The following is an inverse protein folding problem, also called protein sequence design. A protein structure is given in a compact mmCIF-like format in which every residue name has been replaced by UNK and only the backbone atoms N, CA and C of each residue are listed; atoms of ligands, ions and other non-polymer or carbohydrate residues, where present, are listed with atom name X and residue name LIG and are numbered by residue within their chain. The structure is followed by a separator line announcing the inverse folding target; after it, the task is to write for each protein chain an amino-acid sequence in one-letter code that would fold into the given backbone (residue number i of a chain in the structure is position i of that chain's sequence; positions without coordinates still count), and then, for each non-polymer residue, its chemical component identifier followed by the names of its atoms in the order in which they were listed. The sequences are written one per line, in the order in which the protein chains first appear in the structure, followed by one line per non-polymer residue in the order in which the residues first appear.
data_IF_980308865048
#
_entry.id   IF_980308865048
#
_cell.length_a   1.000
_cell.length_b   1.000
_cell.length_c   1.000
_cell.angle_alpha   90.00
_cell.angle_beta   90.00
_cell.angle_gamma   90.00
#
_symmetry.space_group_name_H-M   'P 1'
#
loop_
_entity.id
_entity.type
_entity.pdbx_description
1 polymer ?
#
# COMPACT_ATOMS: atom_id res chain seq x y z
N UNK A 1 -9.77 18.87 14.94
CA UNK A 1 -9.87 17.82 14.41
C UNK A 1 -11.06 16.90 14.47
N UNK A 2 -11.83 16.90 13.39
CA UNK A 2 -13.25 17.04 13.28
C UNK A 2 -13.81 15.83 13.28
N UNK A 3 -13.54 14.70 12.92
CA UNK A 3 -13.97 14.00 12.04
C UNK A 3 -13.81 12.15 11.91
N UNK A 4 -12.87 11.81 13.70
CA UNK A 4 -13.00 10.49 13.91
C UNK A 4 -14.09 10.22 14.78
N UNK A 5 -14.72 9.13 14.05
CA UNK A 5 -15.74 8.60 15.87
C UNK A 5 -15.06 8.00 17.01
N UNK A 6 -15.87 8.26 17.88
CA UNK A 6 -15.16 7.74 19.15
C UNK A 6 -15.59 6.18 19.23
N UNK A 7 -14.60 5.57 19.69
CA UNK A 7 -13.90 4.35 19.42
C UNK A 7 -14.15 3.74 20.58
N UNK A 8 -14.71 2.18 20.80
CA UNK A 8 -15.35 1.58 19.73
C UNK A 8 -16.64 1.84 19.15
N UNK A 9 -16.95 2.25 17.80
CA UNK A 9 -17.97 2.36 17.28
C UNK A 9 -18.40 1.81 16.10
N UNK A 10 -20.06 1.28 16.02
CA UNK A 10 -20.59 -0.06 15.50
C UNK A 10 -21.30 1.33 14.05
N UNK A 11 -19.97 1.09 12.54
CA UNK A 11 -20.99 1.15 11.50
C UNK A 11 -21.63 0.51 10.92
N UNK A 12 -23.09 1.00 10.57
CA UNK A 12 -23.76 0.86 9.89
C UNK A 12 -24.20 -0.98 10.06
N UNK A 13 -24.27 -0.97 11.34
CA UNK A 13 -24.15 -2.41 12.07
C UNK A 13 -23.70 -3.84 11.86
N UNK A 14 -23.04 -3.31 10.84
CA UNK A 14 -22.17 -4.41 10.40
C UNK A 14 -20.45 -4.50 10.38
N UNK A 15 -19.92 -3.48 10.72
CA UNK A 15 -18.80 -3.16 11.39
C UNK A 15 -18.27 -2.42 12.70
N UNK A 16 -17.68 -3.30 13.75
CA UNK A 16 -17.07 -2.76 14.58
C UNK A 16 -15.34 -1.76 14.41
N UNK A 17 -15.65 -0.16 14.52
CA UNK A 17 -14.24 0.43 14.56
C UNK A 17 -13.73 0.06 15.63
N UNK A 18 -12.19 -0.12 15.39
CA UNK A 18 -11.18 -0.34 16.90
C UNK A 18 -10.20 0.63 17.27
N UNK A 19 -10.03 0.95 15.61
CA UNK A 19 -8.53 1.49 16.41
C UNK A 19 -8.91 2.91 14.82
N UNK A 20 -8.12 3.67 14.84
CA UNK A 20 -7.26 4.24 13.79
C UNK A 20 -5.95 4.28 13.21
N UNK A 21 -6.06 3.61 12.13
CA UNK A 21 -4.95 3.03 11.09
C UNK A 21 -4.05 4.94 10.95
N UNK A 22 -4.83 5.65 10.01
CA UNK A 22 -4.03 6.63 9.38
C UNK A 22 -5.35 7.24 9.29
N UNK A 23 -4.72 9.21 9.05
CA UNK A 23 -6.05 10.24 9.24
C UNK A 23 -5.18 11.10 7.94
N UNK A 24 -6.08 12.04 7.29
CA UNK A 24 -5.45 12.91 6.48
C UNK A 24 -6.36 14.01 7.14
N UNK A 25 -6.32 15.12 6.08
CA UNK A 25 -7.23 15.87 6.12
C UNK A 25 -8.99 15.36 5.72
N UNK A 26 -8.85 15.01 4.85
CA UNK A 26 -10.42 14.35 4.60
C UNK A 26 -11.03 13.27 4.17
N UNK A 27 -10.15 12.44 4.97
CA UNK A 27 -10.49 11.07 5.19
C UNK A 27 -9.57 10.55 6.35
N UNK A 28 -10.38 9.45 6.95
CA UNK A 28 -9.54 8.43 8.37
C UNK A 28 -9.82 7.05 7.64
N UNK A 29 -8.61 6.66 8.07
CA UNK A 29 -8.83 5.00 7.83
C UNK A 29 -8.86 4.70 9.67
N UNK A 30 -9.89 3.29 9.56
CA UNK A 30 -9.89 2.58 10.50
C UNK A 30 -9.87 1.24 10.26
N UNK A 31 -8.90 0.42 11.33
CA UNK A 31 -9.15 -0.70 11.66
C UNK A 31 -10.47 -1.41 12.39
N UNK A 32 -10.79 -2.45 11.52
CA UNK A 32 -12.32 -2.91 11.68
C UNK A 32 -12.86 -4.49 11.92
N UNK A 33 -13.90 -5.04 12.81
CA UNK A 33 -13.90 -6.00 12.94
C UNK A 33 -15.55 -6.17 12.07
N UNK A 34 -15.82 -7.17 11.00
CA UNK A 34 -17.17 -7.56 10.33
C UNK A 34 -17.69 -8.69 11.61
N UNK A 35 -18.58 -7.79 12.04
CA UNK A 35 -19.56 -8.39 13.32
C UNK A 35 -19.91 -10.36 12.60
N UNK A 36 -20.36 -10.00 11.96
CA UNK A 36 -20.95 -11.30 11.65
C UNK A 36 -19.55 -12.84 10.95
N UNK A 37 -18.62 -12.44 10.49
CA UNK A 37 -17.61 -12.97 9.97
C UNK A 37 -16.18 -13.31 10.71
N UNK A 38 -16.44 -12.29 11.80
CA UNK A 38 -15.03 -11.99 13.07
C UNK A 38 -13.67 -11.70 12.14
N UNK A 39 -14.00 -11.08 10.87
CA UNK A 39 -12.79 -10.79 9.78
C UNK A 39 -12.38 -9.28 9.95
N UNK A 40 -11.18 -8.62 9.93
CA UNK A 40 -10.57 -7.66 10.47
C UNK A 40 -10.75 -7.10 8.91
N UNK A 41 -10.80 -6.12 8.75
CA UNK A 41 -11.15 -5.39 7.59
C UNK A 41 -10.32 -3.66 7.67
N UNK A 42 -10.07 -3.02 6.70
CA UNK A 42 -9.68 -1.76 6.76
C UNK A 42 -10.70 -1.41 6.08
N UNK A 43 -11.73 0.21 6.85
CA UNK A 43 -12.49 0.99 6.58
C UNK A 43 -11.92 2.42 5.99
N UNK A 44 -11.99 3.22 4.97
CA UNK A 44 -11.40 4.43 4.67
C UNK A 44 -12.94 5.10 4.26
N UNK A 45 -12.79 6.00 5.54
CA UNK A 45 -14.20 6.58 5.69
C UNK A 45 -13.84 8.39 5.26
N UNK A 46 -14.81 9.20 4.39
CA UNK A 46 -15.04 10.27 4.17
C UNK A 46 -15.29 11.43 5.49
N UNK A 47 -14.93 12.26 5.95
CA UNK A 47 -14.68 12.85 6.91
C UNK A 47 -16.35 13.78 6.48
N UNK A 48 -17.04 13.63 7.64
CA UNK A 48 -18.39 14.31 7.52
C UNK A 48 -18.67 15.85 6.90
N UNK A 49 -17.70 16.36 7.40
CA UNK A 49 -18.03 18.33 6.52
C UNK A 49 -16.95 17.89 5.13
N UNK A 50 -16.42 16.66 4.62
CA UNK A 50 -16.61 16.71 3.46
C UNK A 50 -17.64 15.75 2.43
N UNK A 51 -18.24 15.24 3.26
CA UNK A 51 -19.32 14.25 2.41
C UNK A 51 -20.64 15.21 2.50
N UNK A 52 -20.62 16.30 2.83
CA UNK A 52 -22.29 17.14 2.23
C UNK A 52 -21.28 17.98 0.68
N UNK A 53 -19.91 17.82 0.33
CA UNK A 53 -19.34 18.37 -0.70
C UNK A 53 -19.84 17.25 -2.15
N UNK A 54 -20.73 17.72 -2.83
CA UNK A 54 -20.97 16.77 -4.00
C UNK A 54 -19.71 16.61 -4.64
N UNK A 55 -18.51 17.27 -5.05
CA UNK A 55 -17.15 17.12 -5.76
C UNK A 55 -16.54 16.65 -5.12
N UNK A 56 -16.33 16.26 -3.70
CA UNK A 56 -15.59 15.47 -3.06
C UNK A 56 -15.88 14.27 -2.72
N UNK A 57 -17.40 13.97 -2.48
CA UNK A 57 -18.01 12.51 -2.71
C UNK A 57 -18.32 12.26 -3.97
N UNK A 58 -18.16 12.50 -4.96
CA UNK A 58 -18.01 11.73 -6.17
C UNK A 58 -16.20 11.72 -6.85
N UNK A 59 -15.74 12.28 -6.29
CA UNK A 59 -14.26 11.87 -5.74
C UNK A 59 -13.49 10.79 -5.09
N UNK A 60 -14.64 10.38 -4.25
CA UNK A 60 -14.09 9.54 -3.71
C UNK A 60 -14.70 7.94 -4.11
N UNK A 61 -15.98 8.12 -4.44
CA UNK A 61 -16.78 7.39 -5.14
C UNK A 61 -15.94 6.36 -6.19
N UNK A 62 -15.56 7.90 -7.46
CA UNK A 62 -14.70 7.03 -8.28
C UNK A 62 -13.28 6.58 -7.72
N UNK A 63 -12.45 7.07 -6.76
CA UNK A 63 -11.70 6.26 -5.81
C UNK A 63 -12.00 5.23 -5.51
N UNK A 64 -13.01 5.04 -5.26
CA UNK A 64 -13.92 3.42 -4.84
C UNK A 64 -13.76 2.57 -6.13
N UNK A 65 -14.20 3.39 -7.01
CA UNK A 65 -14.22 2.34 -8.78
C UNK A 65 -13.08 1.88 -9.26
N UNK A 66 -12.11 2.86 -8.97
CA UNK A 66 -10.70 2.49 -9.73
C UNK A 66 -10.30 1.83 -8.71
N UNK A 67 -10.43 1.75 -7.29
CA UNK A 67 -9.48 0.48 -6.43
C UNK A 67 -10.40 -0.78 -6.54
N UNK A 68 -11.98 -0.94 -7.06
CA UNK A 68 -12.49 -2.03 -7.36
C UNK A 68 -11.75 -2.97 -8.43
N UNK A 69 -11.19 -1.54 -9.23
CA UNK A 69 -10.65 -2.87 -10.98
C UNK A 69 -9.02 -3.53 -10.30
N UNK A 70 -8.90 -3.46 -9.44
CA UNK A 70 -7.28 -3.39 -9.05
C UNK A 70 -7.68 -4.79 -8.33
N UNK A 71 -6.91 -6.20 -8.89
CA UNK A 71 -7.70 -7.37 -8.37
C UNK A 71 -6.00 -8.39 -8.43
N UNK A 72 -4.99 -7.94 -7.63
CA UNK A 72 -3.79 -8.34 -7.48
C UNK A 72 -3.78 -9.07 -6.49
N UNK A 73 -3.15 -10.43 -6.01
CA UNK A 73 -3.21 -11.18 -5.22
C UNK A 73 -2.38 -10.52 -3.55
N UNK A 74 -1.85 -10.04 -4.11
CA UNK A 74 -0.95 -9.19 -2.76
C UNK A 74 -1.31 -7.41 -2.63
N UNK A 75 -2.47 -7.20 -2.65
CA UNK A 75 -3.25 -5.58 -2.78
C UNK A 75 -4.43 -5.91 -2.58
N UNK A 76 -4.62 -4.91 -1.09
CA UNK A 76 -6.34 -5.25 -0.70
C UNK A 76 -7.35 -4.78 -1.45
N UNK A 77 -8.29 -5.92 -1.63
CA UNK A 77 -9.40 -6.42 -2.39
C UNK A 77 -10.40 -5.42 -1.67
N UNK A 78 -11.49 -4.53 -2.68
CA UNK A 78 -12.07 -3.92 -1.91
C UNK A 78 -13.36 -4.97 -1.66
N UNK A 79 -13.88 -4.52 -0.41
CA UNK A 79 -14.92 -5.31 -0.20
C UNK A 79 -16.79 -4.78 -0.41
N UNK A 80 -17.21 -3.57 -0.15
CA UNK A 80 -17.69 -2.54 -0.54
C UNK A 80 -17.55 -1.05 -0.03
N UNK A 81 -19.13 -0.57 -1.60
CA UNK A 81 -18.26 1.21 -0.99
C UNK A 81 -19.58 1.33 -0.23
N UNK A 82 -20.29 1.88 1.09
CA UNK A 82 -21.07 1.79 1.69
C UNK A 82 -21.45 3.23 2.35
N UNK A 83 -22.70 3.56 2.24
CA UNK A 83 -23.02 4.61 2.98
C UNK A 83 -23.86 4.93 4.49
N UNK A 84 -23.07 5.13 5.05
CA UNK A 84 -23.68 4.96 6.82
C UNK A 84 -23.55 6.26 7.49
N UNK A 85 -23.70 6.93 8.14
CA UNK A 85 -23.69 7.99 9.27
C UNK A 85 -23.70 9.25 8.58
N UNK A 86 -24.25 9.58 7.49
CA UNK A 86 -23.79 10.50 6.79
C UNK A 86 -23.12 11.26 5.96
N UNK A 87 -21.97 9.95 5.82
CA UNK A 87 -20.87 9.85 4.69
C UNK A 87 -20.68 8.59 4.39
N UNK A 88 -19.38 8.18 3.55
CA UNK A 88 -19.03 7.14 2.54
C UNK A 88 -17.89 6.83 3.43
N UNK A 89 -17.94 4.98 2.94
CA UNK A 89 -17.22 4.25 3.44
C UNK A 89 -16.37 3.50 2.41
N UNK A 90 -15.23 2.92 2.65
CA UNK A 90 -14.89 2.36 0.98
C UNK A 90 -14.42 1.19 2.56
N UNK A 91 -14.39 0.03 2.05
CA UNK A 91 -14.08 -1.43 2.82
C UNK A 91 -13.60 -2.41 2.24
N UNK A 92 -12.04 -2.88 2.73
CA UNK A 92 -11.27 -3.58 2.40
C UNK A 92 -10.53 -4.11 2.94
N UNK A 93 -10.24 -5.70 2.07
CA UNK A 93 -9.90 -6.80 3.15
C UNK A 93 -8.55 -6.21 4.07
N UNK A 94 -8.67 -6.70 5.30
CA UNK A 94 -8.07 -6.33 6.37
C UNK A 94 -7.16 -7.18 6.75
N UNK A 95 -6.13 -7.67 7.50
CA UNK A 95 -5.03 -8.54 7.41
C UNK A 95 -4.48 -8.42 8.61
N UNK A 96 -4.91 -7.82 10.19
CA UNK A 96 -4.40 -8.28 11.26
C UNK A 96 -3.05 -7.90 11.44
N UNK A 97 -2.52 -7.34 10.45
CA UNK A 97 -0.59 -7.77 10.52
C UNK A 97 -0.25 -6.30 10.43
N UNK A 98 1.10 -5.98 11.05
CA UNK A 98 1.95 -4.99 11.60
C UNK A 98 2.13 -4.73 10.27
N UNK A 99 2.56 -2.90 10.30
CA UNK A 99 2.63 -2.66 9.17
C UNK A 99 3.72 -2.53 8.93
N UNK A 100 4.24 -2.53 7.65
CA UNK A 100 6.55 -2.83 7.51
C UNK A 100 7.05 -1.27 8.28
N UNK A 101 6.08 0.01 8.55
CA UNK A 101 6.84 1.23 9.19
C UNK A 101 7.13 0.38 10.82
N UNK A 102 5.57 -0.35 11.25
CA UNK A 102 6.09 -0.75 12.81
C UNK A 102 6.91 -1.32 13.38
N UNK A 103 7.37 -2.85 11.86
CA UNK A 103 8.02 -3.61 11.72
C UNK A 103 9.56 -2.92 12.23
N UNK A 104 9.59 -1.92 11.23
CA UNK A 104 10.82 -1.10 11.17
C UNK A 104 11.54 -0.58 12.67
N UNK A 105 10.27 0.34 13.30
CA UNK A 105 10.84 0.69 14.26
C UNK A 105 10.34 -0.11 15.46
N UNK A 106 10.25 -1.61 15.40
CA UNK A 106 10.49 -2.34 16.73
C UNK A 106 11.73 -3.11 16.22
N UNK A 107 12.79 -2.61 14.88
CA UNK A 107 14.00 -3.47 14.72
C UNK A 107 13.97 -5.00 14.30
N UNK A 108 12.64 -5.21 13.81
CA UNK A 108 12.60 -6.54 13.13
C UNK A 108 13.09 -6.77 11.79
N UNK A 109 14.16 -7.91 11.84
CA UNK A 109 14.95 -7.98 10.39
C UNK A 109 13.83 -7.77 9.10
N UNK A 110 13.97 -7.61 8.55
CA UNK A 110 13.53 -8.42 7.33
C UNK A 110 14.32 -9.15 6.03
N UNK A 111 13.49 -10.25 5.55
CA UNK A 111 14.89 -11.21 5.07
C UNK A 111 15.27 -10.36 3.54
N UNK A 112 16.05 -11.06 3.06
CA UNK A 112 16.40 -10.21 1.54
C UNK A 112 15.62 -10.89 0.66
N UNK A 113 14.98 -12.44 0.32
CA UNK A 113 13.98 -12.96 -0.42
C UNK A 113 12.80 -11.67 0.02
N UNK A 114 12.27 -11.97 0.89
CA UNK A 114 10.71 -10.82 1.17
C UNK A 114 11.03 -9.53 0.73
N UNK A 115 12.28 -8.93 0.78
CA UNK A 115 12.13 -7.34 0.24
C UNK A 115 12.41 -7.42 -1.20
N UNK A 116 12.70 -8.66 -1.54
CA UNK A 116 13.29 -8.94 -3.16
C UNK A 116 11.70 -9.14 -4.11
N UNK A 117 10.68 -9.77 -3.09
CA UNK A 117 9.48 -10.32 -3.12
C UNK A 117 8.35 -9.06 -3.74
N UNK A 118 9.07 -8.11 -1.83
CA UNK A 118 8.04 -7.13 -2.10
C UNK A 118 8.07 -5.91 -3.33
N UNK A 119 9.40 -5.98 -3.67
CA UNK A 119 9.30 -4.80 -4.93
C UNK A 119 9.25 -5.41 -6.11
N UNK A 120 9.22 -6.80 -6.50
CA UNK A 120 8.38 -7.22 -7.70
C UNK A 120 7.19 -6.94 -7.37
N UNK A 121 6.13 -7.37 -6.15
CA UNK A 121 4.79 -7.22 -6.62
C UNK A 121 4.81 -5.69 -6.32
N UNK A 122 5.59 -4.41 -6.38
CA UNK A 122 5.82 -2.90 -6.23
C UNK A 122 5.89 -2.97 -7.81
N UNK A 123 6.64 -3.48 -8.42
CA UNK A 123 7.17 -3.33 -9.75
C UNK A 123 5.53 -4.00 -11.02
N UNK A 124 5.11 -4.86 -10.20
CA UNK A 124 4.08 -5.40 -10.88
C UNK A 124 2.79 -5.16 -11.27
N UNK A 125 2.38 -3.93 -9.54
CA UNK A 125 1.49 -3.26 -9.56
C UNK A 125 1.29 -2.69 -10.43
N UNK A 126 2.59 -1.19 -10.39
CA UNK A 126 2.84 -0.19 -11.20
C UNK A 126 2.37 -0.43 -12.89
N UNK A 127 3.08 -1.75 -13.69
CA UNK A 127 2.96 -1.78 -14.40
C UNK A 127 1.19 -2.26 -14.82
N UNK A 128 0.54 -3.26 -13.89
CA UNK A 128 -0.95 -3.05 -13.98
C UNK A 128 -1.70 -2.22 -13.83
N UNK A 129 -1.26 -1.25 -13.18
CA UNK A 129 -2.07 0.31 -13.36
C UNK A 129 -1.77 1.04 -14.73
N UNK A 130 -0.76 1.22 -14.78
CA UNK A 130 0.18 1.64 -16.11
C UNK A 130 -1.18 0.82 -17.88
N UNK A 131 -1.04 -0.33 -17.46
CA UNK A 131 -2.22 -0.97 -18.16
C UNK A 131 -3.35 -0.86 -18.48
N UNK A 132 -4.20 -0.39 -17.14
CA UNK A 132 -5.43 -0.29 -16.95
C UNK A 132 -5.83 1.18 -17.15
N UNK A 133 -4.66 2.22 -17.19
CA UNK A 133 -4.76 3.21 -17.45
C UNK A 133 -5.58 4.03 -15.74
N UNK A 134 -5.13 3.29 -14.35
CA UNK A 134 -5.70 3.75 -13.38
C UNK A 134 -4.36 4.62 -12.72
N UNK A 135 -4.80 5.69 -11.86
CA UNK A 135 -3.78 6.63 -10.92
C UNK A 135 -3.66 5.65 -10.44
N UNK A 136 -2.52 6.07 -9.61
CA UNK A 136 -1.77 6.14 -8.30
C UNK A 136 -1.79 6.79 -7.00
N UNK A 137 -2.47 6.77 -6.09
CA UNK A 137 -1.91 7.68 -4.53
C UNK A 137 -0.63 7.85 -4.41
N UNK A 138 0.05 8.37 -3.57
CA UNK A 138 1.64 7.79 -3.20
C UNK A 138 1.68 6.75 -2.24
N UNK A 139 3.02 6.49 -2.37
CA UNK A 139 3.43 5.26 -2.21
C UNK A 139 3.33 5.62 -0.16
N UNK A 140 2.97 4.78 0.53
CA UNK A 140 3.58 4.80 2.48
C UNK A 140 3.88 3.60 2.60
N UNK A 141 4.70 3.88 3.37
CA UNK A 141 5.09 2.54 4.34
C UNK A 141 4.21 2.13 5.42
N UNK A 142 3.41 2.62 5.63
CA UNK A 142 2.28 1.89 7.05
C UNK A 142 1.34 1.74 5.72
N UNK A 143 0.88 1.78 4.83
CA UNK A 143 0.35 0.79 3.72
C UNK A 143 0.87 -0.64 3.29
N UNK A 144 2.06 -0.99 3.79
CA UNK A 144 2.33 -2.30 3.75
C UNK A 144 2.22 -3.15 4.19
N UNK A 145 1.90 -4.01 4.71
CA UNK A 145 1.85 -5.13 5.91
C UNK A 145 2.18 -6.57 5.54
N UNK A 146 2.73 -6.98 6.23
CA UNK A 146 3.36 -8.24 6.83
C UNK A 146 2.63 -9.42 7.00
N UNK A 147 1.66 -10.47 5.65
CA UNK A 147 0.78 -11.38 6.08
C UNK A 147 2.11 -13.24 6.00
N UNK A 148 2.24 -13.21 6.76
CA UNK A 148 3.05 -14.70 7.15
C UNK A 148 4.66 -14.37 6.57
N UNK A 149 4.91 -14.91 5.38
CA UNK A 149 5.60 -14.72 4.32
C UNK A 149 5.88 -13.76 3.31
N UNK A 150 4.86 -13.16 3.10
CA UNK A 150 4.90 -12.63 1.93
C UNK A 150 3.95 -11.08 2.79
N UNK A 151 4.17 -9.67 1.79
CA UNK A 151 3.32 -8.45 2.03
C UNK A 151 1.97 -8.44 1.10
N UNK A 152 0.83 -8.00 2.14
CA UNK A 152 0.33 -7.26 1.17
C UNK A 152 0.20 -5.82 1.24
N UNK A 153 -0.28 -5.17 0.06
CA UNK A 153 -0.25 -3.57 -0.27
C UNK A 153 -1.34 -2.78 0.16
N UNK A 154 -1.74 -1.63 0.55
CA UNK A 154 -2.56 -0.90 0.45
C UNK A 154 -3.32 -0.68 -0.87
N UNK A 155 -4.23 -0.92 -1.40
CA UNK A 155 -4.73 -0.17 -2.42
C UNK A 155 -4.63 1.17 -3.11
N UNK A 156 -3.78 1.08 -3.85
CA UNK A 156 -3.12 2.75 -4.37
C UNK A 156 -3.89 3.44 -5.08
N UNK A 157 -5.39 2.70 -5.55
CA UNK A 157 -5.87 3.24 -6.96
C UNK A 157 -6.26 4.28 -6.29
N UNK A 158 -6.53 5.11 -7.02
CA UNK A 158 -7.35 6.65 -7.06
C UNK A 158 -7.98 6.77 -8.30
N UNK A 159 -8.56 7.96 -8.73
CA UNK A 159 -9.59 8.66 -9.60
C UNK A 159 -8.56 9.89 -10.32
N UNK A 160 -8.85 10.61 -11.09
CA UNK A 160 -7.95 11.48 -11.55
C UNK A 160 -7.45 11.44 -13.27
N UNK A 161 -7.38 12.68 -13.84
CA UNK A 161 -6.76 12.51 -15.04
C UNK A 161 -5.45 11.66 -15.00
N UNK A 162 -5.50 11.22 -15.18
CA UNK A 162 -3.72 10.00 -15.46
C UNK A 162 -2.50 11.11 -16.47
N UNK A 163 -1.79 11.15 -15.87
CA UNK A 163 -0.40 11.70 -16.38
C UNK A 163 0.71 10.46 -16.74
N UNK A 164 1.50 10.56 -17.99
CA UNK A 164 2.15 9.22 -18.20
C UNK A 164 3.27 8.56 -17.45
N UNK A 165 3.53 9.68 -16.09
CA UNK A 165 4.37 9.29 -14.95
C UNK A 165 3.83 9.13 -13.43
N UNK A 166 2.90 8.81 -13.10
CA UNK A 166 2.10 8.03 -11.84
C UNK A 166 2.29 6.94 -11.45
N UNK A 167 2.73 6.07 -11.89
CA UNK A 167 3.40 4.75 -11.69
C UNK A 167 4.59 4.74 -11.42
N UNK A 168 5.79 5.11 -12.34
CA UNK A 168 6.84 5.65 -11.64
C UNK A 168 7.33 6.41 -10.72
N UNK A 169 6.07 7.61 -10.48
CA UNK A 169 6.49 8.59 -9.17
C UNK A 169 6.23 7.25 -7.70
N UNK A 170 5.12 6.73 -8.19
CA UNK A 170 4.82 5.63 -6.95
C UNK A 170 5.99 4.46 -6.25
N UNK A 171 6.70 4.13 -7.64
CA UNK A 171 7.98 3.19 -7.19
C UNK A 171 8.83 4.00 -7.13
N UNK A 172 9.34 5.24 -7.63
CA UNK A 172 10.60 6.23 -6.66
C UNK A 172 10.27 6.70 -5.49
N UNK A 173 8.78 6.84 -5.02
CA UNK A 173 8.33 7.00 -3.65
C UNK A 173 8.96 5.95 -2.86
N UNK A 174 8.45 4.72 -3.39
CA UNK A 174 8.49 3.41 -2.40
C UNK A 174 10.18 3.28 -2.28
N UNK A 175 11.16 3.15 -3.93
CA UNK A 175 12.77 3.22 -3.22
C UNK A 175 13.20 4.28 -2.39
N UNK A 176 12.74 5.44 -2.28
CA UNK A 176 12.39 6.65 -1.15
C UNK A 176 12.55 6.03 -0.02
N UNK A 177 11.33 5.50 0.53
CA UNK A 177 10.95 4.84 1.75
C UNK A 177 11.34 3.77 2.49
N UNK A 178 11.60 2.81 1.30
CA UNK A 178 12.26 1.52 1.42
C UNK A 178 14.04 1.61 1.57
N UNK A 179 14.41 2.52 1.09
CA UNK A 179 16.21 2.69 1.30
C UNK A 179 16.64 2.65 2.48
N UNK A 180 15.75 3.86 3.37
CA UNK A 180 16.49 3.43 4.78
C UNK A 180 16.41 2.19 5.42
N UNK A 181 15.62 1.29 5.21
CA UNK A 181 15.11 0.21 5.83
C UNK A 181 16.46 -1.38 5.21
N UNK A 182 16.55 -1.20 4.09
CA UNK A 182 17.80 -1.96 3.48
C UNK A 182 19.51 -1.34 4.27
N UNK A 183 19.72 -0.15 4.28
CA UNK A 183 20.59 0.56 4.57
C UNK A 183 20.99 0.68 6.41
N UNK A 184 19.82 0.06 7.35
CA UNK A 184 19.96 0.15 8.39
C UNK A 184 20.12 -1.16 9.11
N UNK A 185 20.37 -2.18 8.28
CA UNK A 185 21.39 -3.71 8.92
C UNK A 185 20.06 -4.58 9.10
N UNK A 186 19.11 -4.26 8.69
CA UNK A 186 18.01 -5.57 8.13
C UNK A 186 18.27 -6.21 7.12
N UNK A 187 19.01 -6.12 6.18
CA UNK A 187 19.92 -6.85 4.67
C UNK A 187 21.07 -6.85 5.26
N UNK A 188 21.73 -8.02 5.10
CA UNK A 188 23.31 -8.41 5.27
C UNK A 188 23.79 -9.29 3.83
N UNK A 189 24.94 -9.16 3.22
CA UNK A 189 25.56 -9.64 2.55
C UNK A 189 25.48 -9.09 0.89
N UNK A 190 25.87 -9.71 0.09
CA UNK A 190 26.22 -9.28 -1.16
C UNK A 190 24.74 -8.67 -2.04
N UNK A 191 23.77 -9.94 -2.16
CA UNK A 191 22.38 -9.15 -2.30
C UNK A 191 21.89 -8.03 -1.89
N UNK A 192 22.40 -7.94 -0.72
CA UNK A 192 21.69 -6.07 0.18
C UNK A 192 22.26 -5.19 -0.35
N UNK A 193 23.62 -5.60 -0.80
CA UNK A 193 24.67 -4.37 -1.44
C UNK A 193 23.95 -4.31 -2.58
N UNK A 194 23.29 -5.07 -3.54
CA UNK A 194 22.87 -5.16 -5.20
C UNK A 194 21.74 -4.31 -5.06
N UNK A 195 20.58 -4.58 -3.95
CA UNK A 195 19.03 -4.47 -3.59
C UNK A 195 19.47 -2.50 -3.34
N UNK A 196 20.09 -2.34 -2.68
CA UNK A 196 20.68 -1.08 -2.14
C UNK A 196 20.95 -0.15 -3.13
N UNK A 197 21.92 -0.68 -4.01
CA UNK A 197 22.28 0.03 -4.76
C UNK A 197 21.15 0.60 -6.24
N UNK A 198 20.13 -0.65 -6.16
CA UNK A 198 19.04 -0.71 -7.16
C UNK A 198 18.25 0.58 -6.40
N UNK A 199 17.54 0.64 -5.20
CA UNK A 199 16.87 1.45 -5.12
C UNK A 199 17.24 2.86 -4.67
N UNK A 200 18.67 3.16 -4.50
CA UNK A 200 19.57 4.27 -4.58
C UNK A 200 19.15 4.92 -5.83
N UNK A 201 19.79 4.23 -7.12
CA UNK A 201 19.55 4.44 -8.24
C UNK A 201 18.02 5.29 -8.71
N UNK A 202 16.99 4.05 -8.28
CA UNK A 202 15.58 4.43 -8.64
C UNK A 202 14.78 5.68 -8.06
N UNK A 203 15.51 5.61 -6.74
CA UNK A 203 15.30 6.98 -5.86
C UNK A 203 15.68 7.53 -6.52
N UNK A 204 16.71 8.36 -7.01
CA UNK A 204 17.28 9.45 -7.87
C UNK A 204 16.47 9.61 -9.01
N UNK A 205 15.68 8.92 -9.70
CA UNK A 205 15.57 9.08 -11.04
C UNK A 205 14.54 10.19 -10.87
N UNK A 206 14.33 10.76 -11.84
CA UNK A 206 13.51 12.20 -12.30
C UNK A 206 12.36 11.70 -12.61
N UNK A 207 11.27 12.37 -12.09
CA UNK A 207 9.92 11.65 -12.45
C UNK A 207 9.27 11.38 -13.60
N UNK A 208 10.06 12.39 -14.60
CA UNK A 208 9.71 12.09 -16.10
C UNK A 208 10.40 11.01 -16.63
N UNK A 209 10.92 10.05 -16.16
CA UNK A 209 11.67 8.68 -16.52
C UNK A 209 10.55 7.52 -17.07
N UNK A 210 10.65 6.95 -18.22
CA UNK A 210 9.73 5.99 -18.97
C UNK A 210 10.18 4.86 -18.25
N UNK A 211 9.29 3.63 -18.05
CA UNK A 211 10.16 1.98 -18.04
C UNK A 211 10.43 1.58 -16.45
N UNK A 212 10.72 2.89 -15.22
CA UNK A 212 11.01 2.28 -14.73
C UNK A 212 10.92 1.21 -13.40
N UNK A 213 9.38 0.69 -13.91
CA UNK A 213 9.21 -0.49 -13.61
C UNK A 213 9.51 -1.89 -14.16
N UNK A 214 9.86 -1.66 -15.21
CA UNK A 214 10.05 -3.05 -16.37
C UNK A 214 11.66 -2.93 -16.11
N UNK A 215 12.44 -1.72 -15.80
CA UNK A 215 13.81 -2.23 -15.62
C UNK A 215 14.54 -2.71 -14.72
N UNK A 216 13.74 -2.37 -13.58
CA UNK A 216 14.08 -2.79 -11.98
C UNK A 216 13.34 -4.36 -12.28
N UNK A 217 12.38 -4.96 -12.33
CA UNK A 217 11.97 -5.74 -12.56
C UNK A 217 12.81 -7.08 -13.31
N UNK A 218 13.68 -6.12 -14.36
CA UNK A 218 14.46 -7.54 -15.11
C UNK A 218 15.46 -7.40 -13.94
N UNK A 219 16.01 -6.08 -13.19
CA UNK A 219 16.78 -6.26 -12.11
C UNK A 219 16.67 -7.23 -11.54
N UNK A 220 15.56 -7.31 -10.77
CA UNK A 220 15.43 -8.11 -9.65
C UNK A 220 15.75 -9.94 -9.96
N UNK A 221 14.49 -10.20 -11.69
CA UNK A 221 14.88 -11.13 -11.69
C UNK A 221 16.51 -11.98 -11.83
N UNK A 222 17.19 -11.65 -12.19
CA UNK A 222 18.82 -11.60 -12.20
C UNK A 222 19.57 -11.89 -10.66
N UNK A 223 18.90 -11.14 -9.56
CA UNK A 223 19.27 -10.67 -8.14
C UNK A 223 18.55 -12.03 -7.48
N UNK A 224 17.51 -12.89 -7.61
CA UNK A 224 16.56 -13.91 -7.36
C UNK A 224 17.36 -15.23 -6.90
N UNK A 225 18.20 -15.57 -7.47
CA UNK A 225 19.36 -17.33 -7.60
C UNK A 225 19.95 -16.67 -6.62
N UNK A 226 20.82 -15.27 -6.53
CA UNK A 226 21.87 -15.03 -5.75
C UNK A 226 21.56 -15.05 -4.30
N UNK A 227 20.36 -14.21 -3.95
CA UNK A 227 19.64 -14.12 -2.59
C UNK A 227 18.80 -15.29 -2.28
N UNK A 228 18.38 -16.28 -3.01
CA UNK A 228 18.05 -17.90 -3.01
C UNK A 228 19.10 -18.57 -2.30
N UNK A 229 20.72 -18.35 -2.58
CA UNK A 229 21.60 -18.83 -2.37
C UNK A 229 22.37 -18.60 -0.77
N UNK A 230 22.07 -17.18 -0.71
CA UNK A 230 22.65 -16.27 0.45
C UNK A 230 21.73 -16.37 1.91
N UNK A 231 19.98 -17.26 1.54
CA UNK A 231 19.72 -17.28 2.48
C UNK A 231 19.46 -19.01 3.35
N UNK A 232 19.97 -19.48 2.02
CA UNK A 232 20.18 -21.06 2.81
C UNK A 232 21.46 -20.93 3.78
N UNK A 233 22.14 -20.27 3.98
CA UNK A 233 22.99 -20.71 4.85
C UNK A 233 22.51 -20.20 6.49
N UNK A 234 21.52 -20.48 6.63
CA UNK A 234 21.36 -20.71 8.33
C UNK A 234 20.25 -21.76 8.97
#
# INVERSE_FOLDING_TARGET
MPHAYELPHLLAGAYVLTSIHSETAQEVQYVATQKDTQREVLIRSLGKLFAENATICSNFIEDARACSRVQLPYVSSVIELLPADGSWHLVFEGNGADSLNLLAVSGQKIRNVDMVHLLRNLCELCLYLDAAGINSRPFRLDGVYRNGKEFLLDNPACAGVRTAQVSNRYLIDAAKALLPLVAGSAMQGRAAGMVKALLSRVADMPDACSLVAMDMLRELTTLTPLISAEDVIF
#
